data_IF_397511801460
#
_entry.id   IF_397511801460
#
_cell.length_a   1.000
_cell.length_b   1.000
_cell.length_c   1.000
_cell.angle_alpha   90.00
_cell.angle_beta   90.00
_cell.angle_gamma   90.00
#
_symmetry.space_group_name_H-M   'P 1'
#
loop_
_entity.id
_entity.type
_entity.pdbx_description
1 polymer ?
#
# COMPACT_ATOMS: atom_id res chain seq x y z
N UNK A 1 -11.10 2.90 -23.26
CA UNK A 1 -12.10 2.79 -22.16
C UNK A 1 -12.17 3.87 -21.06
N UNK A 2 -10.98 2.76 -20.34
CA UNK A 2 -10.31 3.62 -18.99
C UNK A 2 -9.84 5.24 -19.41
N UNK A 3 -9.47 5.86 -20.40
CA UNK A 3 -9.33 7.66 -20.13
C UNK A 3 -10.54 8.42 -20.96
N UNK A 4 -11.42 7.72 -21.21
CA UNK A 4 -13.27 7.60 -21.36
C UNK A 4 -13.76 8.28 -19.52
N UNK A 5 -13.53 7.54 -18.72
CA UNK A 5 -14.08 7.26 -17.31
C UNK A 5 -13.22 8.55 -16.79
N UNK A 6 -12.14 8.86 -17.17
CA UNK A 6 -11.13 9.80 -16.48
C UNK A 6 -11.77 11.31 -17.30
N UNK A 7 -11.97 11.33 -18.18
CA UNK A 7 -12.51 12.55 -19.29
C UNK A 7 -13.88 12.94 -18.73
N UNK A 8 -15.17 11.68 -18.01
CA UNK A 8 -16.35 12.18 -17.69
C UNK A 8 -15.73 12.45 -15.94
N UNK A 9 -15.03 12.29 -15.71
CA UNK A 9 -14.99 12.94 -13.69
C UNK A 9 -14.68 12.10 -13.07
N UNK A 10 -14.81 10.50 -13.29
CA UNK A 10 -15.08 9.36 -12.47
C UNK A 10 -14.48 9.46 -11.48
N UNK A 11 -13.53 10.27 -11.23
CA UNK A 11 -12.19 10.42 -10.15
C UNK A 11 -13.67 10.86 -8.68
N UNK A 12 -14.83 11.38 -8.78
CA UNK A 12 -15.63 11.78 -8.33
C UNK A 12 -16.35 11.13 -7.78
N UNK A 13 -16.41 9.43 -7.93
CA UNK A 13 -17.51 8.93 -7.64
C UNK A 13 -16.83 7.93 -6.60
N UNK A 14 -15.74 7.51 -6.76
CA UNK A 14 -14.72 6.73 -5.78
C UNK A 14 -14.81 7.46 -4.36
N UNK A 15 -15.25 8.39 -4.21
CA UNK A 15 -15.63 9.40 -2.57
C UNK A 15 -17.37 8.44 -2.19
N UNK A 16 -17.53 7.88 -3.06
CA UNK A 16 -19.28 7.26 -2.19
C UNK A 16 -18.82 6.16 -2.47
N UNK A 17 -17.47 5.23 -2.07
CA UNK A 17 -17.08 3.95 -1.82
C UNK A 17 -17.21 4.47 0.75
N UNK A 18 -18.02 3.40 0.69
CA UNK A 18 -18.13 4.25 2.16
C UNK A 18 -16.51 3.04 3.22
N UNK A 19 -16.51 3.75 3.87
CA UNK A 19 -15.32 3.05 4.90
C UNK A 19 -15.57 1.70 5.31
N UNK A 20 -16.68 0.96 5.54
CA UNK A 20 -17.25 -0.11 5.80
C UNK A 20 -16.72 -1.01 4.22
N UNK A 21 -17.13 -0.52 2.85
CA UNK A 21 -16.50 -1.11 1.98
C UNK A 21 -15.67 -1.60 1.48
N UNK A 22 -14.28 -0.35 2.27
CA UNK A 22 -13.04 -0.63 2.29
C UNK A 22 -12.26 -1.59 2.75
N UNK A 23 -12.81 -1.59 4.35
CA UNK A 23 -12.38 -2.34 5.32
C UNK A 23 -12.67 -4.29 4.85
N UNK A 24 -14.12 -4.12 4.57
CA UNK A 24 -14.60 -5.81 3.85
C UNK A 24 -13.68 -5.77 2.56
N UNK A 25 -13.04 -5.07 2.06
CA UNK A 25 -12.27 -5.63 0.23
C UNK A 25 -10.82 -5.43 1.13
N UNK A 26 -10.40 -4.77 1.85
CA UNK A 26 -9.33 -5.49 2.76
C UNK A 26 -9.38 -6.57 3.20
N UNK A 27 -10.50 -7.19 3.81
CA UNK A 27 -10.10 -8.58 4.68
C UNK A 27 -10.43 -9.82 3.49
N UNK A 28 -11.42 -9.54 2.70
CA UNK A 28 -11.54 -10.16 1.34
C UNK A 28 -9.95 -10.57 0.73
N UNK A 29 -9.02 -9.56 0.71
CA UNK A 29 -8.20 -9.83 -0.19
C UNK A 29 -6.87 -10.54 0.76
N UNK A 30 -7.19 -10.04 1.89
CA UNK A 30 -6.40 -10.86 3.27
C UNK A 30 -6.62 -12.08 3.51
N UNK A 31 -7.59 -12.66 3.32
CA UNK A 31 -8.64 -14.16 2.97
C UNK A 31 -7.79 -14.60 1.70
N UNK A 32 -8.05 -14.22 0.87
CA UNK A 32 -7.22 -14.90 -0.58
C UNK A 32 -5.76 -14.76 -0.93
N UNK A 33 -5.22 -14.20 0.33
CA UNK A 33 -3.89 -13.85 0.32
C UNK A 33 -2.87 -15.00 1.19
N UNK A 34 -4.25 -15.02 2.03
CA UNK A 34 -3.92 -16.94 2.96
C UNK A 34 -4.05 -17.57 2.28
N UNK A 35 -5.51 -17.89 1.83
CA UNK A 35 -5.20 -18.84 0.67
C UNK A 35 -4.13 -19.52 -0.22
N UNK A 36 -3.66 -17.98 -0.86
CA UNK A 36 -2.85 -18.48 -1.74
C UNK A 36 -1.25 -19.24 -1.39
N UNK A 37 -1.10 -18.42 -0.08
CA UNK A 37 0.02 -18.87 0.65
C UNK A 37 -0.24 -20.32 1.20
N UNK A 38 -1.08 -20.49 1.82
CA UNK A 38 -1.44 -22.29 1.75
C UNK A 38 -1.16 -23.16 0.74
N UNK A 39 -1.96 -22.77 -0.60
CA UNK A 39 -1.99 -23.56 -1.68
C UNK A 39 -0.31 -23.47 -2.10
N UNK A 40 0.38 -22.21 -1.88
CA UNK A 40 1.66 -22.10 -2.13
C UNK A 40 2.51 -23.41 -1.20
N UNK A 41 2.62 -23.14 -0.11
CA UNK A 41 3.09 -23.99 0.32
C UNK A 41 2.80 -25.94 0.61
N UNK A 42 1.03 -26.10 0.32
CA UNK A 42 0.89 -26.96 -0.30
C UNK A 42 1.54 -27.46 -1.76
N UNK A 43 1.44 -26.79 -2.56
CA UNK A 43 1.76 -27.04 -3.47
C UNK A 43 3.30 -27.93 -3.86
N UNK A 44 4.10 -27.30 -2.61
CA UNK A 44 5.37 -27.80 -2.10
C UNK A 44 5.71 -29.18 -1.86
N UNK A 45 4.72 -29.92 -1.00
CA UNK A 45 4.43 -31.17 -0.83
C UNK A 45 3.64 -32.12 -2.38
N UNK A 46 3.50 -31.44 -3.49
CA UNK A 46 2.84 -31.93 -4.76
C UNK A 46 4.30 -32.29 -5.28
N UNK A 47 4.18 -33.80 -6.21
CA UNK A 47 5.25 -33.97 -6.82
C UNK A 47 5.78 -32.64 -8.23
N UNK A 48 6.35 -32.64 -8.42
CA UNK A 48 6.99 -31.42 -9.48
C UNK A 48 6.20 -31.55 -11.13
N UNK A 49 5.30 -31.14 -11.03
CA UNK A 49 4.99 -31.09 -12.66
C UNK A 49 5.49 -30.32 -13.52
N UNK A 50 7.01 -30.59 -14.01
CA UNK A 50 7.49 -30.30 -15.15
C UNK A 50 7.59 -31.69 -15.84
N UNK A 51 7.45 -31.54 -16.97
CA UNK A 51 7.46 -31.45 -18.03
C UNK A 51 9.41 -31.48 -18.02
N UNK A 52 10.29 -32.14 -17.74
CA UNK A 52 11.27 -33.33 -18.87
C UNK A 52 11.60 -34.31 -18.85
N UNK A 53 11.39 -35.48 -19.45
CA UNK A 53 11.56 -36.79 -18.88
C UNK A 53 12.62 -37.41 -18.79
N UNK A 54 13.74 -36.98 -18.43
CA UNK A 54 15.12 -37.32 -18.15
C UNK A 54 15.74 -37.17 -16.75
N UNK A 55 14.82 -36.94 -15.49
CA UNK A 55 15.95 -36.65 -14.22
C UNK A 55 15.22 -37.83 -14.06
N UNK A 56 16.19 -39.30 -13.43
CA UNK A 56 15.95 -40.26 -12.31
C UNK A 56 15.13 -39.83 -11.51
N UNK A 57 13.65 -40.34 -11.46
CA UNK A 57 13.02 -40.22 -9.96
C UNK A 57 13.88 -40.51 -8.93
N UNK A 58 14.15 -39.75 -8.51
CA UNK A 58 14.40 -39.66 -6.86
C UNK A 58 13.58 -40.99 -6.06
N UNK A 59 13.79 -41.38 -4.62
CA UNK A 59 13.19 -42.28 -3.99
C UNK A 59 11.71 -41.51 -3.78
N UNK A 60 10.77 -41.62 -3.24
CA UNK A 60 9.31 -41.25 -3.03
C UNK A 60 9.84 -40.54 -1.76
N UNK A 61 10.46 -40.49 -1.22
CA UNK A 61 10.49 -39.66 0.08
C UNK A 61 11.09 -38.44 -0.02
N UNK A 62 11.63 -37.74 -1.17
CA UNK A 62 12.72 -36.61 -1.59
C UNK A 62 11.75 -35.66 -1.79
N UNK A 63 10.83 -35.78 -1.97
CA UNK A 63 9.37 -34.12 -2.52
C UNK A 63 9.04 -34.27 -1.15
N UNK A 64 8.83 -35.39 -0.10
CA UNK A 64 7.97 -34.82 1.22
C UNK A 64 9.16 -34.46 1.98
N UNK A 65 10.09 -34.57 2.10
CA UNK A 65 11.54 -34.14 2.56
C UNK A 65 11.50 -32.37 2.36
N UNK A 66 11.52 -32.18 1.28
CA UNK A 66 11.79 -30.52 0.52
C UNK A 66 10.45 -30.35 0.84
N UNK A 67 9.32 -30.35 0.65
CA UNK A 67 8.12 -30.09 1.00
C UNK A 67 8.20 -30.01 2.81
N UNK A 68 8.65 -30.44 3.35
CA UNK A 68 8.55 -30.41 5.11
C UNK A 68 9.64 -29.59 5.23
N UNK A 69 10.58 -29.10 4.76
CA UNK A 69 12.07 -28.27 4.84
C UNK A 69 11.16 -26.56 4.41
N UNK A 70 10.36 -26.54 2.72
CA UNK A 70 9.99 -25.37 2.92
C UNK A 70 9.06 -25.24 3.92
N UNK A 71 7.80 -25.94 4.34
CA UNK A 71 7.06 -25.49 5.28
C UNK A 71 7.77 -25.17 6.49
N UNK A 72 8.75 -25.91 7.04
CA UNK A 72 9.67 -25.26 8.17
C UNK A 72 9.92 -23.82 8.22
N UNK A 73 10.78 -23.18 6.94
CA UNK A 73 11.03 -22.11 6.39
C UNK A 73 9.99 -21.39 6.11
N UNK A 74 8.93 -21.57 5.63
CA UNK A 74 8.28 -20.74 5.40
C UNK A 74 7.30 -20.35 6.95
N UNK A 75 6.79 -21.30 8.15
CA UNK A 75 6.63 -21.05 9.01
C UNK A 75 7.64 -19.94 9.89
N UNK A 76 8.61 -20.73 10.18
CA UNK A 76 9.70 -20.01 10.08
C UNK A 76 9.63 -18.30 10.13
N UNK A 77 9.72 -18.05 8.75
CA UNK A 77 9.87 -16.59 8.45
C UNK A 77 8.84 -16.03 8.74
N UNK A 78 7.76 -16.33 8.98
CA UNK A 78 6.60 -15.46 9.39
C UNK A 78 6.29 -15.17 10.88
N UNK A 79 6.79 -16.62 11.69
CA UNK A 79 7.02 -16.70 13.12
C UNK A 79 7.88 -15.66 13.52
N UNK A 80 8.98 -15.55 12.80
CA UNK A 80 10.23 -14.22 13.19
C UNK A 80 9.71 -13.36 12.96
N UNK A 81 9.48 -12.92 11.54
CA UNK A 81 8.77 -11.64 11.05
C UNK A 81 7.85 -11.10 11.93
N UNK A 82 7.06 -11.97 12.85
CA UNK A 82 6.09 -11.51 13.22
C UNK A 82 6.64 -10.71 14.75
N UNK A 83 7.83 -11.64 15.24
CA UNK A 83 8.23 -11.60 16.98
C UNK A 83 9.00 -10.25 16.24
N UNK A 84 9.62 -10.14 15.07
CA UNK A 84 10.20 -8.69 15.42
C UNK A 84 9.36 -7.70 14.90
N UNK A 85 8.13 -7.49 14.31
CA UNK A 85 7.30 -6.62 14.56
C UNK A 85 6.64 -6.65 15.81
N UNK A 86 6.49 -7.45 16.68
CA UNK A 86 6.20 -7.42 18.24
C UNK A 86 7.14 -6.31 18.78
N UNK A 87 8.27 -7.04 18.62
CA UNK A 87 10.17 -6.20 19.23
C UNK A 87 9.88 -4.83 19.23
N UNK A 88 8.52 -4.11 18.92
CA UNK A 88 8.50 -2.88 18.55
C UNK A 88 7.97 -2.36 20.12
N UNK A 89 7.32 -3.23 20.91
CA UNK A 89 6.92 -3.30 22.17
C UNK A 89 7.59 -3.24 23.51
N UNK A 90 9.31 -3.99 23.02
CA UNK A 90 9.91 -4.26 24.23
C UNK A 90 10.75 -2.86 24.72
N UNK A 91 10.67 -3.05 25.75
CA UNK A 91 11.78 -1.72 26.85
C UNK A 91 13.63 -1.94 26.97
N UNK A 92 13.80 -3.06 26.61
CA UNK A 92 15.15 -3.54 26.78
C UNK A 92 16.13 -3.16 25.99
N UNK A 93 15.55 -2.76 24.38
CA UNK A 93 16.44 -2.18 23.36
C UNK A 93 16.29 -0.51 23.34
N UNK A 94 18.11 -0.09 22.57
CA UNK A 94 17.57 0.97 21.91
C UNK A 94 16.81 1.74 21.04
N UNK A 95 15.85 2.55 21.57
CA UNK A 95 14.65 3.06 20.38
C UNK A 95 15.52 2.91 19.46
N UNK A 96 16.32 3.39 18.75
CA UNK A 96 16.31 3.43 17.51
C UNK A 96 16.59 2.51 16.79
N UNK A 97 17.63 1.21 17.31
CA UNK A 97 17.95 0.21 16.96
C UNK A 97 16.41 -0.85 16.74
N UNK A 98 15.59 -0.68 17.84
CA UNK A 98 14.40 -1.24 18.02
C UNK A 98 13.34 -0.65 16.65
N UNK A 99 13.48 0.56 16.23
CA UNK A 99 12.58 1.17 15.22
C UNK A 99 13.29 0.56 14.09
N UNK A 100 14.33 0.65 13.75
CA UNK A 100 14.57 -0.05 12.49
C UNK A 100 14.79 -1.58 12.27
N UNK A 101 14.45 -2.56 13.48
CA UNK A 101 14.70 -4.03 13.76
C UNK A 101 12.98 -4.04 13.15
N UNK A 102 11.62 -3.59 13.63
CA UNK A 102 10.87 -3.40 13.60
C UNK A 102 10.46 -3.22 12.10
N UNK A 103 10.75 -2.00 11.62
CA UNK A 103 10.40 -1.84 10.24
C UNK A 103 10.94 -2.58 9.41
N UNK A 104 12.08 -3.11 9.55
CA UNK A 104 13.30 -3.55 8.32
C UNK A 104 12.75 -5.35 8.94
N UNK A 105 12.31 -5.62 9.81
CA UNK A 105 12.23 -7.10 10.48
C UNK A 105 11.89 -7.64 9.07
N UNK A 106 10.85 -7.85 8.13
CA UNK A 106 10.51 -8.63 7.18
C UNK A 106 11.26 -8.73 6.25
N UNK A 107 12.03 -7.89 5.27
CA UNK A 107 13.02 -8.62 4.76
C UNK A 107 14.36 -9.00 4.89
N UNK A 108 14.56 -8.16 6.63
CA UNK A 108 15.67 -9.20 6.95
C UNK A 108 15.42 -10.36 7.13
N UNK A 109 14.20 -10.49 7.62
CA UNK A 109 14.18 -12.35 7.73
C UNK A 109 14.31 -13.19 6.62
N UNK A 110 13.39 -12.44 5.60
CA UNK A 110 13.91 -13.15 4.01
C UNK A 110 14.94 -13.59 4.01
N UNK A 111 16.30 -12.80 4.06
CA UNK A 111 17.59 -12.68 3.72
C UNK A 111 18.49 -13.78 4.20
N UNK A 112 17.51 -13.86 5.85
CA UNK A 112 18.54 -14.69 6.79
C UNK A 112 17.62 -16.37 6.81
N UNK A 113 16.50 -16.30 6.78
CA UNK A 113 15.86 -17.34 6.20
C UNK A 113 16.31 -18.22 4.58
N UNK A 114 16.58 -17.01 3.81
CA UNK A 114 17.34 -17.61 2.17
C UNK A 114 18.82 -18.06 2.35
N UNK A 115 19.67 -17.32 3.34
CA UNK A 115 20.85 -17.86 3.80
C UNK A 115 20.93 -19.31 4.46
N UNK A 116 19.99 -19.36 5.39
CA UNK A 116 19.61 -20.86 6.06
C UNK A 116 19.50 -21.71 4.96
N UNK A 117 18.45 -21.31 4.30
CA UNK A 117 18.67 -22.30 3.26
C UNK A 117 19.58 -22.76 2.51
N UNK A 118 20.44 -21.74 2.12
CA UNK A 118 21.23 -22.31 1.09
C UNK A 118 22.35 -22.90 1.97
N UNK A 119 22.63 -22.61 3.12
CA UNK A 119 23.62 -23.36 4.16
C UNK A 119 23.09 -24.78 4.55
N UNK A 120 21.90 -25.10 4.35
CA UNK A 120 20.90 -26.11 4.89
C UNK A 120 21.29 -27.08 3.54
N UNK A 121 20.88 -26.51 2.30
CA UNK A 121 21.27 -27.21 1.18
C UNK A 121 21.98 -28.45 0.49
N UNK A 122 23.04 -27.78 1.07
CA UNK A 122 25.01 -28.86 1.27
C UNK A 122 24.51 -29.79 1.95
N UNK A 123 24.01 -29.78 3.25
CA UNK A 123 23.36 -30.49 4.41
C UNK A 123 22.06 -31.90 3.94
N UNK A 124 21.72 -31.56 3.13
CA UNK A 124 20.28 -32.24 2.39
C UNK A 124 20.71 -33.43 1.48
N UNK A 125 20.64 -34.54 1.72
CA UNK A 125 21.09 -35.68 0.55
C UNK A 125 20.09 -35.51 -0.51
N UNK A 126 19.84 -35.73 -1.37
CA UNK A 126 19.90 -35.76 -2.56
C UNK A 126 18.36 -34.38 -3.41
N UNK A 127 18.02 -33.71 -2.59
CA UNK A 127 17.28 -32.29 -3.04
C UNK A 127 17.73 -31.11 -2.97
N UNK A 128 18.39 -30.48 -4.06
CA UNK A 128 18.38 -28.95 -3.88
C UNK A 128 16.36 -28.36 -3.87
N UNK A 129 16.57 -27.66 -2.67
CA UNK A 129 15.24 -26.95 -2.64
C UNK A 129 14.68 -26.54 -3.98
N UNK A 130 13.31 -26.47 -4.20
CA UNK A 130 12.66 -25.93 -5.16
C UNK A 130 12.95 -24.28 -5.09
N UNK A 131 13.76 -23.19 -6.47
CA UNK A 131 13.74 -22.29 -6.01
C UNK A 131 13.05 -21.55 -6.97
N UNK A 132 13.09 -20.38 -7.12
CA UNK A 132 12.45 -19.79 -7.81
C UNK A 132 13.55 -19.25 -9.19
N UNK A 133 13.27 -20.19 -10.17
CA UNK A 133 14.05 -19.73 -11.01
C UNK A 133 13.66 -18.50 -12.40
N UNK A 134 14.27 -17.91 -12.11
CA UNK A 134 13.75 -16.42 -12.64
C UNK A 134 14.45 -16.32 -14.13
N UNK A 135 13.29 -16.69 -15.02
CA UNK A 135 14.05 -16.75 -16.84
C UNK A 135 14.40 -15.28 -16.60
N UNK A 136 15.95 -15.58 -18.00
CA UNK A 136 16.53 -14.55 -18.42
C UNK A 136 15.26 -13.59 -18.78
N UNK A 137 15.27 -12.44 -18.60
CA UNK A 137 14.26 -11.28 -18.85
C UNK A 137 14.87 -10.92 -20.74
N UNK A 138 15.79 -11.05 -21.14
CA UNK A 138 16.36 -10.52 -22.33
C UNK A 138 16.34 -12.30 -23.63
N UNK A 139 15.96 -13.45 -22.72
CA UNK A 139 16.11 -14.77 -23.92
C UNK A 139 14.23 -14.56 -24.30
N UNK A 140 13.40 -13.84 -23.72
CA UNK A 140 12.04 -13.80 -24.06
C UNK A 140 11.63 -13.24 -25.35
N UNK A 141 12.06 -13.84 -26.51
CA UNK A 141 11.60 -12.88 -27.69
C UNK A 141 10.39 -12.70 -27.96
N UNK A 142 9.29 -13.00 -27.73
CA UNK A 142 7.63 -12.87 -28.09
C UNK A 142 7.25 -12.06 -27.48
N UNK A 143 8.08 -11.31 -26.55
CA UNK A 143 7.10 -10.35 -25.64
C UNK A 143 6.78 -8.79 -26.64
N UNK A 144 7.75 -8.33 -27.20
CA UNK A 144 8.13 -7.49 -28.21
C UNK A 144 7.35 -7.30 -29.49
N UNK A 145 6.79 -8.20 -30.21
CA UNK A 145 6.18 -9.12 -30.91
C UNK A 145 4.57 -8.40 -31.19
N UNK A 146 4.01 -8.20 -29.94
CA UNK A 146 2.66 -8.34 -30.11
C UNK A 146 1.57 -7.04 -31.15
N UNK A 147 2.28 -6.09 -30.89
CA UNK A 147 2.37 -4.59 -31.41
C UNK A 147 2.07 -4.70 -33.23
N UNK A 148 3.30 -5.56 -33.24
CA UNK A 148 3.12 -6.03 -35.45
C UNK A 148 2.15 -7.02 -35.43
N UNK A 149 1.90 -8.21 -34.94
CA UNK A 149 0.63 -9.31 -34.79
C UNK A 149 -0.78 -8.68 -34.77
N UNK A 150 -0.58 -7.54 -34.35
CA UNK A 150 -2.41 -7.35 -33.94
C UNK A 150 -3.37 -7.10 -35.21
N UNK A 151 -2.18 -6.85 -36.13
CA UNK A 151 -3.19 -6.60 -37.69
C UNK A 151 -3.29 -8.33 -38.58
N UNK A 152 -3.38 -9.23 -37.63
CA UNK A 152 -3.49 -11.02 -38.29
C UNK A 152 -4.77 -11.01 -37.36
N UNK A 153 -5.34 -10.08 -36.64
CA UNK A 153 -6.26 -10.87 -35.83
C UNK A 153 -7.81 -10.27 -36.46
N UNK A 154 -8.75 -11.10 -37.11
CA UNK A 154 -9.94 -10.78 -37.88
C UNK A 154 -10.98 -10.18 -37.01
N UNK A 155 -11.54 -8.98 -37.43
CA UNK A 155 -11.99 -8.20 -37.11
C UNK A 155 -13.50 -8.41 -36.00
N UNK A 156 -13.96 -9.94 -35.50
CA UNK A 156 -14.72 -10.11 -35.08
C UNK A 156 -14.28 -10.55 -33.58
N UNK A 157 -13.40 -11.31 -33.72
CA UNK A 157 -12.21 -11.04 -32.17
C UNK A 157 -11.77 -10.02 -31.51
N UNK A 158 -11.96 -8.65 -32.59
CA UNK A 158 -11.29 -7.19 -31.79
C UNK A 158 -12.42 -6.96 -31.43
N UNK A 159 -14.21 -6.99 -32.03
CA UNK A 159 -15.44 -6.80 -30.90
C UNK A 159 -15.48 -7.92 -29.53
N UNK A 160 -15.24 -8.90 -30.10
CA UNK A 160 -15.13 -10.08 -29.04
C UNK A 160 -14.52 -9.73 -27.94
N UNK A 161 -13.44 -8.99 -28.28
CA UNK A 161 -12.75 -8.80 -26.84
C UNK A 161 -12.87 -7.26 -25.93
N UNK A 162 -13.77 -6.77 -26.34
CA UNK A 162 -14.55 -5.27 -25.59
C UNK A 162 -15.00 -6.14 -24.75
N UNK A 163 -16.16 -7.28 -24.66
CA UNK A 163 -16.03 -7.70 -23.33
C UNK A 163 -15.44 -8.02 -21.93
N UNK A 164 -14.51 -8.42 -22.23
CA UNK A 164 -13.36 -8.08 -21.44
C UNK A 164 -12.92 -6.97 -20.95
N UNK A 165 -12.60 -6.26 -22.08
CA UNK A 165 -11.80 -4.84 -21.17
C UNK A 165 -12.91 -4.25 -20.82
N UNK A 166 -13.95 -4.06 -21.02
CA UNK A 166 -14.95 -3.58 -20.23
C UNK A 166 -15.23 -4.01 -18.63
N UNK A 167 -15.08 -5.09 -18.76
CA UNK A 167 -14.88 -5.96 -17.37
C UNK A 167 -13.95 -5.67 -16.24
N UNK A 168 -12.02 -5.55 -17.23
CA UNK A 168 -11.04 -5.42 -16.34
C UNK A 168 -10.89 -3.59 -16.19
N UNK A 169 -11.41 -2.68 -17.53
CA UNK A 169 -11.82 -1.73 -17.00
C UNK A 169 -12.21 -1.29 -15.82
N UNK A 170 -13.44 -1.83 -15.88
CA UNK A 170 -14.35 -1.47 -14.18
C UNK A 170 -13.70 -2.00 -13.15
N UNK A 171 -12.75 -2.97 -13.34
CA UNK A 171 -11.77 -3.81 -11.78
C UNK A 171 -10.96 -2.95 -11.46
N UNK A 172 -10.50 -2.29 -12.92
CA UNK A 172 -9.37 -1.34 -12.64
C UNK A 172 -9.40 0.25 -12.06
N UNK A 173 -10.54 0.59 -12.21
CA UNK A 173 -11.83 1.59 -12.02
C UNK A 173 -11.61 1.79 -10.33
N UNK A 174 -12.53 0.70 -9.70
CA UNK A 174 -12.51 -0.43 -8.54
C UNK A 174 -11.25 -0.08 -7.91
N UNK A 175 -10.49 -1.08 -8.17
CA UNK A 175 -9.26 -1.40 -7.63
C UNK A 175 -8.30 -0.37 -7.17
N UNK A 176 -8.63 0.66 -8.24
CA UNK A 176 -7.36 2.07 -8.28
C UNK A 176 -8.21 2.94 -7.14
N UNK A 177 -9.09 2.91 -7.26
CA UNK A 177 -10.03 4.13 -6.56
C UNK A 177 -10.22 3.85 -4.40
N UNK A 178 -10.00 2.23 -4.58
CA UNK A 178 -10.44 1.64 -3.12
C UNK A 178 -8.91 1.58 -2.55
N UNK A 179 -7.45 1.54 -3.72
CA UNK A 179 -6.62 1.47 -3.27
C UNK A 179 -5.99 2.94 -2.76
N UNK A 180 -6.23 3.96 -3.19
CA UNK A 180 -5.99 5.44 -3.09
C UNK A 180 -6.82 5.82 -2.05
N UNK A 181 -7.70 5.68 -1.89
CA UNK A 181 -8.85 5.80 -0.80
C UNK A 181 -7.98 5.10 0.62
N UNK A 182 -7.63 4.28 0.47
CA UNK A 182 -6.77 3.27 1.38
C UNK A 182 -5.23 4.16 1.88
N UNK A 183 -4.55 4.73 1.06
CA UNK A 183 -3.49 5.22 1.07
C UNK A 183 -3.81 6.58 2.05
N UNK A 184 -5.00 7.40 0.83
CA UNK A 184 -5.77 9.06 1.68
C UNK A 184 -6.24 8.61 2.87
N UNK A 185 -6.45 7.58 3.68
CA UNK A 185 -7.48 7.95 4.76
C UNK A 185 -7.18 8.92 5.33
N UNK A 186 -7.57 10.10 5.94
CA UNK A 186 -7.73 10.95 6.77
C UNK A 186 -6.63 10.62 8.37
N UNK A 187 -6.26 9.77 8.57
CA UNK A 187 -5.98 9.41 9.70
C UNK A 187 -4.56 9.72 9.01
N UNK A 188 -4.00 9.82 7.94
CA UNK A 188 -2.68 10.33 7.76
C UNK A 188 -2.21 11.90 7.45
N UNK A 189 -3.48 12.48 7.29
CA UNK A 189 -2.96 14.25 7.49
C UNK A 189 -2.20 14.76 6.08
N UNK A 190 -2.90 14.39 4.84
CA UNK A 190 -2.15 14.44 4.07
C UNK A 190 -2.34 16.12 3.66
N UNK A 191 -1.19 16.53 3.00
CA UNK A 191 -1.21 18.34 2.85
C UNK A 191 -1.68 18.91 1.69
N UNK A 192 -1.57 18.17 0.63
CA UNK A 192 -2.27 17.86 -0.99
C UNK A 192 -3.15 17.15 -1.16
N UNK A 193 -3.89 18.00 -1.70
CA UNK A 193 -5.29 17.21 -1.96
C UNK A 193 -5.09 15.96 -3.01
N UNK A 194 -6.19 14.95 -3.00
CA UNK A 194 -6.05 14.34 -3.93
C UNK A 194 -6.50 14.31 -5.34
N UNK A 195 -5.72 13.37 -6.45
CA UNK A 195 -5.75 13.59 -7.58
C UNK A 195 -5.94 12.60 -8.59
N UNK A 196 -7.34 11.63 -8.24
CA UNK A 196 -7.74 10.73 -8.81
C UNK A 196 -8.36 10.64 -10.58
N UNK A 197 -8.08 11.62 -10.81
CA UNK A 197 -8.89 11.69 -12.39
C UNK A 197 -7.11 11.39 -13.40
N UNK A 198 -6.03 12.44 -12.66
CA UNK A 198 -5.18 12.08 -13.22
C UNK A 198 -4.27 10.96 -13.30
N UNK A 199 -4.37 10.07 -11.96
CA UNK A 199 -3.83 8.54 -11.60
C UNK A 199 -4.90 8.06 -12.48
N UNK A 200 -6.06 8.19 -12.49
CA UNK A 200 -6.85 6.65 -13.46
C UNK A 200 -6.32 7.71 -14.83
N UNK A 201 -5.98 8.98 -15.72
CA UNK A 201 -5.47 9.07 -16.56
C UNK A 201 -3.83 7.78 -16.96
N UNK A 202 -3.17 7.88 -15.96
CA UNK A 202 -1.76 7.36 -15.85
C UNK A 202 -1.70 6.26 -16.36
N UNK A 203 -2.83 5.67 -15.60
CA UNK A 203 -3.05 4.27 -15.44
C UNK A 203 -3.93 3.51 -17.01
N UNK A 204 -4.76 4.41 -17.50
CA UNK A 204 -4.75 4.36 -18.87
C UNK A 204 -3.87 4.17 -20.00
N UNK A 205 -2.66 5.35 -19.76
CA UNK A 205 -1.61 5.12 -20.93
C UNK A 205 -1.16 4.15 -20.22
N UNK A 206 -0.38 3.51 -18.89
CA UNK A 206 0.15 2.70 -19.07
C UNK A 206 -0.04 1.62 -19.36
N UNK A 207 -1.28 0.93 -19.15
CA UNK A 207 -2.29 -0.69 -19.39
C UNK A 207 -2.38 -0.63 -21.07
N UNK A 208 -2.25 1.10 -21.89
CA UNK A 208 -2.04 0.98 -22.84
C UNK A 208 -1.00 0.49 -23.42
N UNK A 209 0.05 1.30 -23.26
CA UNK A 209 1.43 0.57 -23.52
C UNK A 209 2.10 -0.71 -22.70
N UNK A 210 1.19 -1.05 -21.82
CA UNK A 210 1.65 -2.74 -21.23
C UNK A 210 0.84 -3.39 -22.22
N UNK A 211 -0.25 -3.24 -22.96
CA UNK A 211 -1.42 -4.12 -23.78
C UNK A 211 -0.38 -3.77 -25.26
N UNK A 212 0.36 -2.74 -25.70
CA UNK A 212 1.22 -2.99 -26.72
C UNK A 212 2.51 -3.69 -26.59
N UNK A 213 2.94 -3.63 -25.72
CA UNK A 213 4.27 -4.59 -25.12
C UNK A 213 3.85 -6.02 -25.02
N UNK A 214 2.31 -6.47 -24.82
CA UNK A 214 2.65 -7.56 -24.74
C UNK A 214 2.79 -8.04 -23.18
N UNK A 215 3.12 -7.10 -22.37
CA UNK A 215 3.50 -7.20 -20.37
C UNK A 215 1.91 -6.89 -19.56
N UNK A 216 1.76 -7.69 -19.04
CA UNK A 216 0.84 -7.98 -17.96
C UNK A 216 0.59 -6.27 -17.09
N UNK A 217 -0.98 -6.00 -17.53
CA UNK A 217 -1.02 -4.44 -17.24
C UNK A 217 -0.62 -4.45 -15.50
N UNK A 218 -0.49 -3.12 -15.14
CA UNK A 218 -0.35 -2.95 -13.62
C UNK A 218 -1.23 -1.96 -12.73
N UNK A 219 -1.72 -3.19 -11.95
CA UNK A 219 -2.96 -2.17 -10.93
C UNK A 219 -2.65 -1.80 -9.37
N UNK A 220 -3.47 -1.11 -8.92
CA UNK A 220 -3.43 -0.50 -7.69
C UNK A 220 -2.74 -1.94 -6.52
N UNK A 221 -1.78 -1.93 -6.32
CA UNK A 221 -1.79 -3.13 -5.04
C UNK A 221 -2.29 -2.56 -3.56
N UNK A 222 -3.35 -3.37 -3.25
CA UNK A 222 -4.30 -3.16 -2.13
C UNK A 222 -3.58 -3.24 -0.90
N UNK A 223 -2.56 -4.13 -0.31
CA UNK A 223 -1.65 -4.27 0.77
C UNK A 223 -0.35 -3.55 0.64
N UNK A 224 -0.16 -3.29 -0.57
CA UNK A 224 1.45 -2.16 -0.35
C UNK A 224 1.13 -0.61 -0.61
N UNK A 225 0.20 -0.47 -0.76
CA UNK A 225 -0.09 0.81 -0.95
C UNK A 225 -0.47 1.95 0.40
N UNK A 226 -1.08 1.25 1.49
CA UNK A 226 -1.36 1.87 2.67
C UNK A 226 0.01 1.24 3.63
N UNK A 227 0.91 0.20 3.44
CA UNK A 227 1.97 0.16 3.97
C UNK A 227 3.01 0.98 3.78
N UNK A 228 3.33 1.37 2.59
CA UNK A 228 3.97 2.30 2.09
C UNK A 228 3.53 3.62 2.50
N UNK A 229 2.66 3.71 2.71
CA UNK A 229 2.39 5.21 3.64
C UNK A 229 2.63 5.16 5.13
N UNK A 230 2.38 4.06 5.33
CA UNK A 230 2.39 3.78 7.09
C UNK A 230 3.68 4.14 7.66
N UNK A 231 4.59 3.30 6.63
CA UNK A 231 6.03 3.44 6.91
C UNK A 231 6.58 4.96 6.51
N UNK A 232 6.32 5.54 5.80
CA UNK A 232 6.87 7.28 5.40
C UNK A 232 5.84 8.32 6.69
N UNK A 233 5.04 7.66 7.14
CA UNK A 233 4.46 8.64 8.39
C UNK A 233 5.25 9.17 9.43
N UNK A 234 5.82 9.97 9.15
CA UNK A 234 6.62 10.68 10.36
C UNK A 234 6.19 11.00 11.29
N UNK A 235 5.10 11.49 11.18
CA UNK A 235 3.98 11.92 11.65
C UNK A 235 3.40 11.30 13.20
N UNK A 236 4.39 9.85 13.40
CA UNK A 236 3.71 9.29 14.14
C UNK A 236 4.67 10.12 15.72
N UNK A 237 5.63 10.43 15.51
CA UNK A 237 6.58 11.77 16.79
C UNK A 237 5.95 13.01 16.26
N UNK A 238 5.53 13.18 15.83
CA UNK A 238 4.93 15.04 15.40
C UNK A 238 3.79 14.74 16.27
N UNK A 239 2.43 13.78 15.56
CA UNK A 239 1.11 13.64 16.22
C UNK A 239 1.36 13.42 17.77
N UNK A 240 1.92 12.22 18.14
CA UNK A 240 2.48 11.96 19.85
C UNK A 240 2.99 13.23 20.14
N UNK A 241 3.90 14.31 19.61
CA UNK A 241 4.41 15.23 20.35
C UNK A 241 3.25 16.41 20.11
N UNK A 242 2.39 16.45 18.96
CA UNK A 242 0.91 17.64 18.69
C UNK A 242 -0.34 16.96 19.99
N UNK A 243 -0.12 16.05 20.25
CA UNK A 243 -1.18 15.31 21.03
C UNK A 243 -0.99 15.89 22.45
N UNK A 244 0.48 15.50 22.83
CA UNK A 244 1.07 16.23 24.04
C UNK A 244 0.93 17.31 24.23
N UNK A 245 1.41 17.89 22.64
CA UNK A 245 1.15 19.64 22.96
C UNK A 245 -0.12 20.04 23.05
N UNK A 246 -0.96 19.47 22.91
CA UNK A 246 -2.87 19.84 22.84
C UNK A 246 -3.39 19.58 24.21
N UNK A 247 -2.55 18.25 24.87
CA UNK A 247 -3.17 17.96 26.24
C UNK A 247 -2.20 19.11 27.37
N UNK A 248 -1.05 19.42 26.97
CA UNK A 248 -0.70 20.84 27.57
C UNK A 248 -1.32 21.94 27.34
N UNK A 249 -1.73 22.16 26.16
CA UNK A 249 -2.35 23.31 25.96
C UNK A 249 -3.66 23.66 26.85
N UNK A 250 -3.76 24.96 28.08
CA UNK A 250 -4.84 25.15 28.75
C UNK A 250 -5.98 25.33 27.80
N UNK A 251 -7.37 25.03 28.52
CA UNK A 251 -8.54 25.52 28.15
C UNK A 251 -8.86 27.02 27.59
N UNK A 252 -8.58 27.45 26.57
CA UNK A 252 -8.86 28.77 26.35
C UNK A 252 -10.44 29.58 26.38
N UNK A 253 -10.40 30.13 27.50
CA UNK A 253 -11.14 30.62 28.41
C UNK A 253 -11.29 31.53 27.24
N UNK A 254 -12.77 31.50 26.30
CA UNK A 254 -13.19 32.23 26.03
C UNK A 254 -13.48 33.32 26.28
N UNK A 255 -12.77 34.71 26.40
CA UNK A 255 -13.20 35.66 27.02
C UNK A 255 -14.28 35.87 26.40
N UNK A 256 -15.22 35.67 26.69
CA UNK A 256 -16.87 36.57 26.62
C UNK A 256 -16.37 37.84 26.20
N UNK A 257 -16.33 38.39 25.52
CA UNK A 257 -16.57 39.99 24.85
C UNK A 257 -17.51 40.78 25.21
N UNK A 258 -17.98 41.05 26.63
CA UNK A 258 -19.24 41.69 27.54
C UNK A 258 -19.23 42.88 27.04
N UNK A 259 -20.59 42.96 26.92
CA UNK A 259 -21.62 44.45 25.88
C UNK A 259 -20.51 45.54 26.16
N UNK A 260 -20.20 46.01 27.51
CA UNK A 260 -18.95 46.79 28.14
C UNK A 260 -17.62 46.99 26.85
N UNK A 261 -17.11 45.94 27.02
CA UNK A 261 -16.05 46.02 25.80
C UNK A 261 -15.89 46.46 24.45
N UNK A 262 -17.50 45.92 23.99
CA UNK A 262 -17.50 46.41 22.82
C UNK A 262 -18.02 48.18 22.82
N UNK A 263 -18.69 48.45 23.76
CA UNK A 263 -19.24 49.94 24.12
C UNK A 263 -17.98 50.43 24.36
N UNK A 264 -16.80 50.37 24.83
CA UNK A 264 -15.95 50.88 25.17
C UNK A 264 -14.73 51.01 23.38
N UNK A 265 -15.16 50.23 22.64
CA UNK A 265 -14.41 50.07 21.51
C UNK A 265 -15.08 51.10 20.69
N UNK A 266 -16.44 51.20 20.71
CA UNK A 266 -17.45 52.16 19.79
C UNK A 266 -17.15 53.64 20.54
N UNK A 267 -17.16 53.88 21.95
CA UNK A 267 -16.78 55.21 22.17
C UNK A 267 -15.23 55.70 22.24
N UNK A 268 -14.31 54.56 21.54
CA UNK A 268 -13.11 55.35 21.15
C UNK A 268 -13.07 55.68 19.56
N UNK A 269 -13.69 55.02 19.06
CA UNK A 269 -14.23 55.11 17.48
C UNK A 269 -15.11 56.09 17.28
N UNK A 270 -15.90 57.03 18.33
CA UNK A 270 -17.07 58.11 17.97
C UNK A 270 -16.46 59.44 18.51
N UNK A 271 -15.13 59.92 18.91
CA UNK A 271 -14.69 60.34 19.00
C UNK A 271 -15.42 61.33 20.30
N UNK A 272 -15.86 60.84 21.34
CA UNK A 272 -16.81 61.92 22.61
C UNK A 272 -15.33 61.80 23.67
N UNK A 273 -14.45 62.71 22.60
CA UNK A 273 -13.19 63.15 24.32
C UNK A 273 -14.00 64.71 24.54
N UNK A 274 -14.64 64.43 25.28
CA UNK A 274 -15.32 65.43 26.21
C UNK A 274 -14.48 65.64 26.75
N UNK A 275 -13.45 66.61 26.54
CA UNK A 275 -11.86 67.19 27.39
C UNK A 275 -12.65 68.90 27.71
N UNK A 276 -13.78 68.53 29.09
CA UNK A 276 -13.72 69.71 29.88
C UNK A 276 -13.05 69.67 30.79
N UNK A 277 -11.88 69.97 30.95
CA UNK A 277 -10.47 70.55 32.14
C UNK A 277 -10.45 72.27 32.17
N UNK A 278 -11.85 72.46 33.24
CA UNK A 278 -12.23 73.80 33.59
C UNK A 278 -10.97 74.97 33.68
N UNK A 279 -10.62 75.59 33.59
CA UNK A 279 -9.33 76.54 34.17
C UNK A 279 -9.64 76.82 35.93
N UNK A 280 -8.22 76.86 36.14
CA UNK A 280 -8.17 77.80 37.53
C UNK A 280 -7.02 78.61 37.52
N UNK A 281 -7.05 79.84 37.25
CA UNK A 281 -6.73 81.01 37.94
C UNK A 281 -6.57 80.98 39.40
N UNK A 282 -5.28 81.34 39.48
CA UNK A 282 -5.26 82.20 40.98
C UNK A 282 -3.96 82.28 41.63
N UNK A 283 -3.27 83.24 41.31
CA UNK A 283 -1.81 84.03 42.05
C UNK A 283 -0.31 82.85 41.82
#
# INVERSE_FOLDING_TARGET
>A
MLTGLAAFNTGGYVMWITPLSGELFGMLIAVLFMQQAIKGTISEFREPKLTDASTPTGPDVEWITNGLWAFIIAVGLVCTAIALHLFRGYKLLVPKARSFLADYGAPLMVVVWSAAGYIAADALPGGDPRRITTPNTWEVKHTWSVAARMGDVSVPYVFAALIPALIITCLFWFDHGVSSLLAQQSRFGLKRPPAFNWDLQLLAVMTLACGLLGIPPVNGVLPQAPMHTSTLVTLRAELAAAEKRRALRPPRVARKRTVADAVATWGLQLGLGGRNGGGRGGS
#
